data_IF_552913084529
#
_entry.id   IF_552913084529
#
_cell.length_a   1.000
_cell.length_b   1.000
_cell.length_c   1.000
_cell.angle_alpha   90.00
_cell.angle_beta   90.00
_cell.angle_gamma   90.00
#
_symmetry.space_group_name_H-M   'P 1'
#
loop_
_entity.id
_entity.type
_entity.pdbx_description
1 polymer ?
#
# COMPACT_ATOMS: atom_id res chain seq x y z
N UNK A 1 26.42 61.48 -0.94
CA UNK A 1 26.56 61.90 -2.44
C UNK A 1 26.14 60.69 -3.17
N UNK A 2 25.14 61.00 -3.73
CA UNK A 2 24.71 60.03 -4.93
C UNK A 2 24.84 58.25 -5.39
N UNK A 3 23.88 57.78 -4.90
CA UNK A 3 23.61 56.93 -6.22
C UNK A 3 23.00 57.32 -7.29
N UNK A 4 23.16 56.48 -8.26
CA UNK A 4 21.85 55.56 -8.79
C UNK A 4 22.24 54.29 -9.56
N UNK A 5 21.31 53.36 -9.04
CA UNK A 5 20.10 52.67 -10.49
C UNK A 5 20.52 52.62 -11.66
N UNK A 6 20.23 51.95 -12.51
CA UNK A 6 19.55 50.76 -11.98
C UNK A 6 19.04 50.35 -13.69
N UNK A 7 19.10 48.70 -13.60
CA UNK A 7 18.47 48.19 -15.13
C UNK A 7 18.24 46.41 -14.92
N UNK A 8 17.76 45.53 -14.57
CA UNK A 8 16.11 45.37 -15.17
C UNK A 8 16.34 44.73 -16.55
N UNK A 9 15.93 43.14 -16.68
CA UNK A 9 15.18 42.27 -17.89
C UNK A 9 15.47 41.06 -17.31
N UNK A 10 14.64 40.31 -16.99
CA UNK A 10 12.84 39.99 -17.60
C UNK A 10 13.36 39.06 -18.84
N UNK A 11 13.08 37.71 -18.86
CA UNK A 11 12.75 37.06 -20.12
C UNK A 11 12.36 35.32 -19.46
N UNK A 12 11.13 35.76 -19.26
CA UNK A 12 10.48 34.29 -19.23
C UNK A 12 10.58 33.62 -20.84
N UNK A 13 10.87 32.70 -20.59
CA UNK A 13 10.26 32.04 -22.08
C UNK A 13 9.72 30.67 -21.50
N UNK A 14 8.22 30.26 -22.10
CA UNK A 14 7.84 28.89 -21.72
C UNK A 14 8.02 28.51 -23.71
N UNK A 15 8.46 27.65 -23.39
CA UNK A 15 8.20 26.68 -25.16
C UNK A 15 8.18 25.12 -24.45
N UNK A 16 7.06 24.53 -24.55
CA UNK A 16 6.59 23.22 -24.75
C UNK A 16 7.03 22.50 -26.23
N UNK A 17 7.36 21.55 -26.58
CA UNK A 17 6.76 21.02 -27.26
C UNK A 17 8.02 19.57 -27.69
N UNK A 18 7.22 18.23 -27.56
CA UNK A 18 7.14 17.32 -28.67
C UNK A 18 8.62 15.95 -28.06
N UNK A 19 7.70 15.26 -27.41
CA UNK A 19 7.54 13.38 -28.24
C UNK A 19 8.48 13.45 -29.34
N UNK A 20 9.53 12.64 -28.81
CA UNK A 20 9.92 11.90 -30.17
C UNK A 20 10.94 10.50 -29.22
N UNK A 21 9.48 9.76 -29.51
CA UNK A 21 9.43 8.00 -28.86
C UNK A 21 10.17 8.03 -31.08
N UNK A 22 11.44 7.22 -31.36
CA UNK A 22 12.25 6.75 -32.11
C UNK A 22 13.44 5.29 -31.62
N UNK A 23 11.97 4.13 -31.20
CA UNK A 23 12.61 2.69 -31.29
C UNK A 23 13.49 2.77 -32.47
N UNK A 24 14.85 2.55 -32.24
CA UNK A 24 15.95 1.33 -33.57
C UNK A 24 15.30 0.28 -32.67
N UNK A 25 14.87 -0.81 -33.52
CA UNK A 25 15.29 -2.13 -33.69
C UNK A 25 16.52 -1.77 -34.35
N UNK A 26 17.42 -2.70 -33.87
CA UNK A 26 18.72 -2.90 -34.59
C UNK A 26 18.05 -4.38 -35.25
N UNK A 27 18.44 -4.99 -36.60
CA UNK A 27 18.01 -6.30 -37.02
C UNK A 27 19.19 -7.24 -36.12
N UNK A 28 18.68 -8.52 -35.79
CA UNK A 28 20.14 -9.03 -35.60
C UNK A 28 20.37 -9.73 -36.81
N UNK A 29 21.53 -9.72 -36.71
CA UNK A 29 22.76 -10.84 -37.88
C UNK A 29 22.65 -11.91 -37.08
N UNK A 30 22.16 -12.86 -37.96
CA UNK A 30 22.54 -14.55 -37.78
C UNK A 30 24.08 -15.01 -38.38
N UNK A 31 24.92 -15.08 -37.51
CA UNK A 31 25.65 -16.10 -38.09
C UNK A 31 25.73 -17.15 -37.45
N UNK A 32 25.76 -18.25 -38.38
CA UNK A 32 25.99 -19.74 -37.94
C UNK A 32 27.33 -19.93 -38.01
N UNK A 33 27.83 -21.16 -36.88
CA UNK A 33 28.76 -21.77 -36.80
C UNK A 33 29.90 -21.15 -36.01
N UNK A 34 29.95 -22.06 -34.87
CA UNK A 34 30.74 -23.08 -34.40
C UNK A 34 30.87 -24.10 -33.15
N UNK A 35 30.22 -25.27 -33.40
CA UNK A 35 30.36 -26.78 -32.86
C UNK A 35 31.63 -26.93 -31.57
N UNK A 36 31.20 -26.58 -30.31
CA UNK A 36 32.08 -27.58 -29.76
C UNK A 36 31.38 -27.78 -27.92
N UNK A 37 31.40 -28.90 -27.82
CA UNK A 37 30.37 -29.18 -26.48
C UNK A 37 31.47 -29.46 -25.25
N UNK A 38 31.83 -27.89 -24.66
CA UNK A 38 32.39 -28.24 -23.38
C UNK A 38 31.91 -29.11 -22.09
N UNK A 39 32.17 -30.39 -21.98
CA UNK A 39 31.62 -30.67 -21.04
C UNK A 39 31.09 -30.50 -19.43
N UNK A 40 30.06 -31.08 -19.22
CA UNK A 40 29.90 -31.23 -17.71
C UNK A 40 30.80 -31.45 -16.58
N UNK A 41 30.63 -29.95 -15.79
CA UNK A 41 31.51 -31.28 -14.66
C UNK A 41 30.19 -30.97 -13.26
N UNK A 42 29.64 -32.09 -12.87
CA UNK A 42 28.97 -32.50 -12.21
C UNK A 42 30.07 -32.29 -10.91
N UNK A 43 29.15 -32.34 -9.10
CA UNK A 43 29.89 -33.13 -8.21
C UNK A 43 30.47 -32.29 -7.45
N UNK A 44 30.38 -31.55 -6.59
CA UNK A 44 31.08 -31.73 -4.88
C UNK A 44 29.80 -31.68 -4.09
N UNK A 45 29.43 -32.67 -3.70
CA UNK A 45 29.00 -33.03 -2.55
C UNK A 45 29.41 -32.28 -1.39
N UNK A 46 29.66 -31.38 -0.65
CA UNK A 46 29.89 -31.37 1.06
C UNK A 46 29.27 -31.49 1.81
N UNK A 47 28.66 -33.00 2.29
CA UNK A 47 28.00 -32.84 4.13
C UNK A 47 28.73 -32.52 5.06
N UNK A 48 28.20 -31.99 6.19
CA UNK A 48 28.14 -32.36 7.32
C UNK A 48 28.73 -31.04 7.74
N UNK A 49 28.25 -30.07 8.88
CA UNK A 49 27.49 -30.70 10.28
C UNK A 49 26.43 -29.42 10.70
N UNK A 50 25.32 -30.00 11.50
CA UNK A 50 24.93 -29.97 12.51
C UNK A 50 25.45 -29.47 13.41
N UNK A 51 24.23 -28.16 13.90
CA UNK A 51 24.53 -28.46 15.44
C UNK A 51 22.74 -27.63 15.41
N UNK A 52 22.19 -28.51 16.02
CA UNK A 52 20.71 -28.10 16.73
C UNK A 52 21.12 -27.26 17.78
N UNK A 53 20.08 -26.93 18.38
CA UNK A 53 19.62 -26.19 19.95
C UNK A 53 19.59 -24.64 19.69
N UNK A 54 18.34 -24.27 20.03
CA UNK A 54 17.18 -24.81 21.34
C UNK A 54 15.74 -23.56 20.30
N UNK A 55 15.15 -24.26 20.00
CA UNK A 55 13.70 -23.36 20.43
C UNK A 55 13.64 -22.84 21.61
N UNK A 56 13.43 -21.36 21.95
CA UNK A 56 12.88 -20.56 23.08
C UNK A 56 11.47 -20.50 22.35
N UNK A 57 10.26 -20.54 22.97
CA UNK A 57 8.91 -21.17 23.19
C UNK A 57 8.75 -19.28 23.76
N UNK A 58 7.48 -18.57 23.28
CA UNK A 58 6.48 -17.00 23.62
C UNK A 58 6.26 -17.80 24.79
N UNK A 59 6.73 -17.14 26.35
CA UNK A 59 5.74 -16.37 27.00
C UNK A 59 5.37 -15.09 27.40
N UNK A 60 5.11 -14.42 27.06
CA UNK A 60 4.70 -13.00 26.98
C UNK A 60 3.23 -13.19 28.14
N UNK A 61 4.00 -12.83 29.86
CA UNK A 61 3.56 -12.74 30.90
C UNK A 61 3.46 -11.30 31.28
N UNK A 62 2.59 -10.55 30.93
CA UNK A 62 1.99 -9.23 31.68
C UNK A 62 0.32 -9.75 32.27
N UNK A 63 0.35 -9.55 33.67
CA UNK A 63 -1.47 -9.80 34.22
C UNK A 63 -1.52 -8.36 34.37
N UNK A 64 -2.83 -7.68 34.49
CA UNK A 64 -3.19 -8.05 35.75
C UNK A 64 -4.40 -8.41 35.47
N UNK A 65 -5.23 -9.13 36.45
CA UNK A 65 -5.95 -9.04 37.70
C UNK A 65 -7.19 -7.98 37.52
N UNK A 66 -8.09 -7.81 37.48
CA UNK A 66 -8.97 -9.54 38.22
C UNK A 66 -10.17 -8.52 38.66
N UNK A 67 -11.36 -9.22 38.59
CA UNK A 67 -12.58 -9.52 39.50
C UNK A 67 -13.96 -10.62 38.81
N UNK A 68 -13.98 -11.14 40.32
CA UNK A 68 -14.67 -12.60 40.47
C UNK A 68 -16.33 -12.26 40.57
N UNK A 69 -16.85 -12.99 40.43
CA UNK A 69 -17.67 -13.93 40.82
C UNK A 69 -19.78 -13.44 40.19
N UNK A 70 -20.07 -14.36 39.62
CA UNK A 70 -21.66 -14.96 39.27
C UNK A 70 -21.26 -15.40 41.04
N UNK A 71 -22.86 -15.55 40.97
CA UNK A 71 -24.34 -15.51 40.72
C UNK A 71 -25.91 -15.32 41.57
N UNK A 72 -27.09 -15.17 40.81
CA UNK A 72 -28.39 -14.77 42.01
C UNK A 72 -29.55 -15.46 40.75
N UNK A 73 -29.58 -16.50 40.52
CA UNK A 73 -31.38 -17.08 40.91
C UNK A 73 -32.43 -16.62 42.24
N UNK A 74 -33.00 -15.95 41.59
CA UNK A 74 -34.28 -16.51 41.83
C UNK A 74 -35.18 -15.91 41.57
N UNK A 75 -36.50 -16.15 41.56
CA UNK A 75 -37.68 -16.80 41.55
C UNK A 75 -38.87 -15.30 41.06
N UNK A 76 -40.34 -15.86 40.95
CA UNK A 76 -41.53 -15.19 41.16
C UNK A 76 -42.01 -14.34 40.41
N UNK A 77 -43.20 -14.63 39.15
CA UNK A 77 -44.22 -15.85 39.72
C UNK A 77 -45.12 -15.67 38.05
N UNK A 78 -45.11 -16.99 37.90
CA UNK A 78 -46.43 -17.42 36.47
C UNK A 78 -47.63 -17.31 37.61
N UNK A 79 -48.81 -17.16 37.38
CA UNK A 79 -49.33 -17.81 37.11
C UNK A 79 -50.18 -18.61 35.77
N UNK A 80 -50.35 -19.35 35.40
CA UNK A 80 -51.91 -20.03 34.07
C UNK A 80 -52.64 -19.00 35.02
N UNK A 81 -54.06 -19.05 33.99
CA UNK A 81 -55.02 -19.84 33.99
C UNK A 81 -55.64 -19.83 32.12
N UNK A 82 -56.14 -21.01 32.52
CA UNK A 82 -57.10 -21.66 31.25
C UNK A 82 -58.35 -21.57 31.30
N UNK A 83 -59.13 -20.92 29.94
CA UNK A 83 -60.74 -21.37 30.40
C UNK A 83 -61.76 -20.77 31.02
N UNK A 84 -62.60 -19.92 30.65
CA UNK A 84 -63.65 -20.89 29.79
C UNK A 84 -64.23 -20.28 28.32
N UNK A 85 -64.59 -20.93 27.48
CA UNK A 85 -65.71 -20.71 26.81
C UNK A 85 -66.81 -20.41 27.34
N UNK A 86 -67.56 -19.25 26.94
CA UNK A 86 -69.14 -19.06 27.47
C UNK A 86 -69.59 -18.51 26.31
N UNK A 87 -70.80 -19.55 25.95
CA UNK A 87 -71.32 -18.99 25.02
C UNK A 87 -72.47 -18.19 25.50
N UNK A 88 -72.90 -17.25 24.99
CA UNK A 88 -73.94 -16.25 24.78
C UNK A 88 -75.22 -16.58 25.60
N UNK A 89 -75.94 -15.20 25.88
CA UNK A 89 -77.32 -15.05 24.98
C UNK A 89 -77.56 -13.67 24.39
N UNK A 90 -78.66 -13.48 23.46
CA UNK A 90 -78.60 -12.95 22.64
C UNK A 90 -79.63 -11.34 22.83
N UNK A 91 -79.33 -10.19 22.86
CA UNK A 91 -80.24 -8.71 23.55
C UNK A 91 -79.66 -7.97 22.18
N UNK A 92 -80.20 -7.45 21.37
CA UNK A 92 -82.00 -7.34 20.94
C UNK A 92 -81.90 -6.60 19.97
N UNK A 93 -83.04 -7.36 18.82
CA UNK A 93 -83.74 -6.50 17.91
C UNK A 93 -84.41 -5.41 18.42
N UNK A 94 -83.74 -4.01 18.83
CA UNK A 94 -84.38 -2.55 18.42
C UNK A 94 -84.77 -2.12 17.32
N UNK A 95 -85.77 -2.90 16.60
CA UNK A 95 -86.77 -2.24 15.96
C UNK A 95 -86.65 -0.83 15.51
N UNK A 96 -86.54 -0.66 14.03
CA UNK A 96 -86.57 0.51 13.30
C UNK A 96 -85.93 2.35 13.34
N UNK A 97 -86.40 2.92 12.47
CA UNK A 97 -86.85 2.31 10.79
C UNK A 97 -85.40 2.17 9.71
N UNK A 98 -85.46 1.36 8.96
CA UNK A 98 -85.23 1.52 7.50
C UNK A 98 -86.16 2.98 7.41
N UNK A 99 -85.50 3.90 7.07
CA UNK A 99 -85.62 4.85 5.90
C UNK A 99 -85.28 4.87 4.71
N UNK A 100 -86.06 4.05 3.79
CA UNK A 100 -86.10 3.72 2.52
C UNK A 100 -85.88 5.20 2.17
N UNK A 101 -84.49 5.19 2.07
CA UNK A 101 -83.76 6.27 0.57
C UNK A 101 -84.19 5.93 -0.99
N UNK A 102 -85.26 5.18 -0.75
CA UNK A 102 -85.33 4.85 -2.18
C UNK A 102 -86.81 5.35 -3.17
N UNK A 103 -87.34 6.42 -2.83
CA UNK A 103 -88.21 6.93 -3.33
C UNK A 103 -88.03 8.37 -3.53
N UNK A 104 -87.24 8.62 -4.23
CA UNK A 104 -86.95 9.71 -5.01
C UNK A 104 -86.24 9.71 -6.46
N UNK A 105 -86.77 8.62 -6.75
CA UNK A 105 -86.32 8.28 -8.49
C UNK A 105 -87.53 8.16 -9.52
N UNK A 106 -88.74 8.75 -9.13
CA UNK A 106 -90.04 8.61 -9.94
C UNK A 106 -90.83 9.85 -10.35
N UNK A 107 -90.09 11.18 -9.67
CA UNK A 107 -90.76 12.22 -10.27
C UNK A 107 -90.24 13.39 -10.98
N UNK A 108 -89.80 13.49 -12.29
CA UNK A 108 -88.91 14.48 -12.79
C UNK A 108 -89.59 14.66 -14.53
N UNK A 109 -90.72 15.20 -14.45
CA UNK A 109 -91.32 16.52 -14.87
C UNK A 109 -91.37 17.71 -14.82
N UNK A 110 -91.18 18.83 -15.24
CA UNK A 110 -90.90 20.36 -14.03
C UNK A 110 -92.42 20.79 -13.97
N UNK A 111 -93.19 20.26 -12.82
CA UNK A 111 -94.23 21.25 -12.22
C UNK A 111 -94.23 22.89 -12.15
N UNK A 112 -94.29 23.60 -13.01
CA UNK A 112 -94.78 24.68 -12.97
C UNK A 112 -95.34 25.63 -11.69
N UNK A 113 -94.22 25.93 -10.82
CA UNK A 113 -94.22 27.15 -9.81
C UNK A 113 -95.23 27.35 -8.80
N UNK A 114 -95.57 26.00 -8.48
CA UNK A 114 -96.90 26.09 -7.45
C UNK A 114 -96.54 26.79 -5.99
N UNK A 115 -97.23 27.49 -4.98
CA UNK A 115 -96.67 28.36 -4.21
C UNK A 115 -96.66 27.19 -3.05
N UNK A 116 -95.11 27.04 -3.49
CA UNK A 116 -94.32 26.20 -1.53
C UNK A 116 -94.92 26.99 -0.76
N UNK A 117 -95.40 26.09 0.16
CA UNK A 117 -95.91 26.96 1.78
C UNK A 117 -94.66 27.13 2.50
N UNK A 118 -94.98 28.27 2.74
CA UNK A 118 -93.33 28.99 4.08
C UNK A 118 -93.03 27.48 4.96
N UNK A 119 -93.84 26.83 5.21
CA UNK A 119 -93.93 25.71 6.15
C UNK A 119 -92.59 24.54 5.24
N UNK A 120 -93.45 24.50 3.87
CA UNK A 120 -92.38 23.79 3.19
C UNK A 120 -91.01 24.36 2.96
N UNK A 121 -91.24 25.27 1.92
CA UNK A 121 -89.78 26.03 2.38
C UNK A 121 -89.05 25.76 3.32
N UNK A 122 -89.28 26.41 4.79
CA UNK A 122 -88.44 25.78 5.72
C UNK A 122 -87.63 24.43 6.05
N UNK A 123 -88.31 23.51 5.95
CA UNK A 123 -88.36 21.75 5.47
C UNK A 123 -87.39 21.28 4.72
N UNK A 124 -87.22 22.24 3.66
CA UNK A 124 -86.16 22.24 2.63
C UNK A 124 -84.51 23.12 3.01
N UNK A 125 -84.70 23.89 3.64
CA UNK A 125 -83.77 24.75 4.44
C UNK A 125 -83.05 24.02 5.19
N UNK A 126 -83.82 22.76 6.15
CA UNK A 126 -83.78 22.54 7.41
C UNK A 126 -82.69 20.79 6.69
N UNK A 127 -83.28 20.60 5.78
CA UNK A 127 -82.90 19.33 5.50
C UNK A 127 -81.37 19.60 4.58
N UNK A 128 -81.41 20.66 4.08
CA UNK A 128 -80.14 21.34 3.49
C UNK A 128 -78.97 21.93 4.52
N UNK A 129 -79.49 22.00 6.00
CA UNK A 129 -78.83 22.37 6.67
C UNK A 129 -78.23 21.14 7.33
N UNK A 130 -78.82 19.91 7.75
CA UNK A 130 -78.74 18.69 7.98
C UNK A 130 -77.37 17.96 7.28
N UNK A 131 -77.56 17.91 5.52
CA UNK A 131 -77.41 17.34 4.86
C UNK A 131 -75.71 18.19 4.60
N UNK A 132 -75.32 19.37 4.93
CA UNK A 132 -74.21 20.34 4.84
C UNK A 132 -73.52 19.74 6.42
N UNK A 133 -74.82 19.77 6.99
CA UNK A 133 -73.58 19.06 8.88
C UNK A 133 -73.29 18.04 8.22
N UNK A 134 -74.06 16.93 7.90
CA UNK A 134 -73.50 15.64 7.79
C UNK A 134 -72.23 14.96 6.55
N UNK A 135 -72.07 16.15 5.47
CA UNK A 135 -70.90 15.97 4.97
C UNK A 135 -70.12 16.63 5.89
N UNK A 136 -69.94 17.37 5.87
CA UNK A 136 -68.64 18.40 7.09
C UNK A 136 -68.39 16.71 7.92
N UNK A 137 -69.28 16.50 8.95
CA UNK A 137 -69.18 15.73 9.62
C UNK A 137 -68.26 14.04 9.01
N UNK A 138 -68.71 13.72 8.04
CA UNK A 138 -68.27 12.75 7.49
C UNK A 138 -66.58 13.42 6.34
N UNK A 139 -66.46 14.00 6.37
CA UNK A 139 -64.80 14.74 5.77
C UNK A 139 -64.00 15.24 6.95
N UNK A 140 -64.97 15.47 7.98
CA UNK A 140 -63.65 16.14 9.30
C UNK A 140 -63.20 14.71 9.84
N UNK A 141 -64.49 13.48 10.19
CA UNK A 141 -64.31 12.17 11.08
C UNK A 141 -63.52 11.15 10.60
N UNK A 142 -63.62 11.77 9.19
CA UNK A 142 -62.82 9.96 8.30
C UNK A 142 -61.39 10.94 7.68
N UNK A 143 -61.17 12.55 7.58
CA UNK A 143 -60.18 12.76 7.22
C UNK A 143 -58.60 12.22 6.98
N UNK A 144 -58.49 11.40 8.12
CA UNK A 144 -57.13 10.51 8.17
C UNK A 144 -57.31 9.35 7.29
N UNK A 145 -58.50 9.02 6.94
CA UNK A 145 -58.89 7.66 6.37
C UNK A 145 -59.14 7.61 4.81
N UNK A 146 -59.88 8.89 4.82
CA UNK A 146 -60.16 8.89 3.29
C UNK A 146 -59.73 9.36 2.26
N UNK A 147 -59.34 8.97 0.96
CA UNK A 147 -58.15 9.56 0.04
C UNK A 147 -59.17 10.82 -0.36
N UNK A 148 -58.10 11.98 -0.90
CA UNK A 148 -58.55 13.46 -1.74
C UNK A 148 -60.02 12.76 -2.79
N UNK A 149 -59.53 11.69 -3.33
CA UNK A 149 -60.28 11.37 -4.45
C UNK A 149 -61.94 11.09 -3.88
N UNK A 150 -61.85 10.29 -2.43
CA UNK A 150 -63.05 9.73 -2.31
C UNK A 150 -64.07 11.13 -1.09
N UNK A 151 -63.30 12.14 -0.84
CA UNK A 151 -63.77 13.55 -0.51
C UNK A 151 -64.67 14.62 -1.64
N UNK A 152 -63.59 14.51 -2.65
CA UNK A 152 -64.40 14.68 -3.40
C UNK A 152 -65.22 14.37 -4.37
N UNK A 153 -65.83 12.79 -4.35
CA UNK A 153 -67.19 12.19 -4.64
C UNK A 153 -68.35 11.81 -3.45
N UNK A 154 -67.64 12.27 -2.72
CA UNK A 154 -68.71 12.36 -1.38
C UNK A 154 -69.25 13.73 -1.66
N UNK A 155 -68.06 14.74 -1.79
CA UNK A 155 -69.03 16.84 -1.75
C UNK A 155 -69.96 16.34 -2.85
N UNK A 156 -69.05 15.86 -4.07
CA UNK A 156 -70.22 15.88 -5.28
C UNK A 156 -71.71 15.43 -5.32
N UNK A 157 -71.70 14.30 -4.56
CA UNK A 157 -73.22 13.74 -4.24
C UNK A 157 -73.79 15.09 -3.58
N UNK A 158 -73.06 15.32 -1.98
CA UNK A 158 -74.00 16.55 -1.56
C UNK A 158 -74.60 17.43 -2.65
N UNK A 159 -73.64 18.53 -3.30
CA UNK A 159 -73.98 19.13 -4.08
C UNK A 159 -74.81 18.91 -5.17
N UNK A 160 -75.19 18.08 -5.36
CA UNK A 160 -76.58 17.64 -6.06
C UNK A 160 -77.37 17.29 -5.60
N UNK A 161 -77.63 16.65 -4.33
CA UNK A 161 -78.50 17.02 -3.45
C UNK A 161 -78.78 17.99 -3.03
N UNK A 162 -78.19 18.83 -2.78
CA UNK A 162 -77.84 20.15 -2.16
C UNK A 162 -78.80 21.24 -3.50
N UNK A 163 -78.75 21.33 -4.49
CA UNK A 163 -79.03 21.66 -5.88
C UNK A 163 -80.75 21.30 -6.05
N UNK A 164 -80.83 20.04 -5.75
CA UNK A 164 -82.14 19.64 -5.87
C UNK A 164 -83.32 20.29 -4.57
N UNK A 165 -82.60 20.28 -3.65
CA UNK A 165 -83.13 21.40 -2.15
C UNK A 165 -83.29 22.47 -2.60
N UNK A 166 -82.85 23.29 -3.61
CA UNK A 166 -83.14 24.76 -3.73
C UNK A 166 -81.92 25.27 -2.78
N UNK A 167 -81.00 25.20 -2.64
CA UNK A 167 -80.38 25.61 -1.87
C UNK A 167 -79.26 26.22 -2.55
N UNK A 168 -78.61 27.47 -2.51
CA UNK A 168 -77.45 28.11 -2.86
C UNK A 168 -75.90 27.44 -1.67
N UNK A 169 -75.41 26.62 -1.80
CA UNK A 169 -74.48 26.52 -1.56
C UNK A 169 -72.89 26.93 -1.85
N UNK A 170 -72.78 27.94 -2.58
CA UNK A 170 -71.84 28.42 -2.86
C UNK A 170 -70.23 28.70 -1.88
N UNK A 171 -70.89 29.00 -0.43
CA UNK A 171 -69.87 29.53 0.78
C UNK A 171 -69.39 28.13 0.94
N UNK A 172 -70.93 27.22 1.00
CA UNK A 172 -70.34 26.00 1.56
C UNK A 172 -69.18 25.36 0.10
N UNK A 173 -69.65 24.82 -0.17
CA UNK A 173 -68.97 24.08 -1.55
C UNK A 173 -66.88 24.70 -1.52
N UNK A 174 -66.85 26.49 -1.27
CA UNK A 174 -65.11 26.70 -1.34
C UNK A 174 -64.95 26.53 -0.07
N UNK A 175 -65.20 26.14 1.04
CA UNK A 175 -64.91 25.50 2.64
C UNK A 175 -64.44 24.47 2.06
N UNK A 176 -65.45 23.48 1.93
CA UNK A 176 -65.10 21.83 1.09
C UNK A 176 -63.85 21.93 0.33
N UNK A 177 -63.89 22.82 -0.59
CA UNK A 177 -62.54 22.40 -1.97
C UNK A 177 -61.19 22.91 -0.76
N UNK A 178 -61.39 23.59 0.27
CA UNK A 178 -60.39 24.05 0.92
C UNK A 178 -59.70 22.84 1.74
N UNK A 179 -60.34 21.86 2.30
CA UNK A 179 -60.60 21.06 3.05
C UNK A 179 -59.96 19.81 2.29
N UNK A 180 -60.04 19.72 0.96
CA UNK A 180 -60.04 18.74 0.13
C UNK A 180 -58.71 19.19 -0.24
N UNK A 181 -58.51 19.99 -0.84
CA UNK A 181 -56.95 20.79 -1.22
C UNK A 181 -56.01 21.10 0.08
N UNK A 182 -56.73 20.87 1.15
CA UNK A 182 -55.39 20.85 2.54
C UNK A 182 -54.94 19.34 2.42
N UNK A 183 -56.07 17.71 2.07
CA UNK A 183 -56.00 16.71 2.09
C UNK A 183 -54.94 16.04 1.43
N UNK A 184 -55.11 16.79 -0.13
CA UNK A 184 -54.49 16.47 -1.44
C UNK A 184 -52.71 16.85 -0.75
N UNK A 185 -52.62 18.26 -0.39
CA UNK A 185 -51.48 18.48 -0.07
C UNK A 185 -50.71 17.43 0.79
N UNK A 186 -51.18 17.03 2.30
CA UNK A 186 -50.50 16.05 3.07
C UNK A 186 -50.04 14.69 2.34
N UNK A 187 -51.17 14.17 1.47
CA UNK A 187 -50.65 13.52 0.54
C UNK A 187 -49.59 13.48 0.01
N UNK A 188 -49.64 14.88 -0.67
CA UNK A 188 -48.04 15.05 -1.67
C UNK A 188 -47.16 15.11 -0.48
N UNK A 189 -47.14 15.74 0.59
CA UNK A 189 -46.35 15.85 1.45
C UNK A 189 -46.04 14.48 1.76
N UNK A 190 -46.79 13.50 2.26
CA UNK A 190 -46.24 12.52 2.51
C UNK A 190 -45.41 11.42 1.83
N UNK A 191 -45.79 11.35 0.25
CA UNK A 191 -45.57 10.83 -0.68
C UNK A 191 -43.84 11.70 -1.02
N UNK A 192 -43.44 13.13 -1.02
CA UNK A 192 -42.36 13.28 -1.31
C UNK A 192 -41.78 13.14 0.61
N UNK A 193 -42.27 12.84 1.21
CA UNK A 193 -41.12 12.03 2.64
C UNK A 193 -41.12 10.57 2.23
N UNK A 194 -41.92 9.55 1.85
CA UNK A 194 -41.63 8.43 1.68
C UNK A 194 -40.45 8.56 0.57
N UNK A 195 -40.21 9.14 -0.28
CA UNK A 195 -39.58 8.70 -1.63
C UNK A 195 -38.19 9.77 -1.44
N UNK A 196 -38.01 10.17 0.07
CA UNK A 196 -36.52 11.37 0.29
C UNK A 196 -35.81 9.95 1.22
N UNK A 197 -36.33 8.78 1.89
CA UNK A 197 -35.62 7.92 2.11
C UNK A 197 -35.35 7.12 0.37
N UNK A 198 -34.68 7.46 -0.31
CA UNK A 198 -34.15 6.92 -1.49
C UNK A 198 -32.79 5.75 -1.12
N UNK A 199 -32.88 4.95 -1.38
CA UNK A 199 -32.35 3.90 -1.28
C UNK A 199 -30.77 3.58 -2.05
N UNK A 200 -31.05 4.93 -3.36
CA UNK A 200 -29.99 4.83 -4.49
C UNK A 200 -29.02 5.84 -3.87
N UNK A 201 -29.50 7.19 -3.10
CA UNK A 201 -28.84 7.88 -2.44
C UNK A 201 -27.73 6.75 -1.20
N UNK A 202 -28.65 6.46 -0.14
CA UNK A 202 -27.80 5.51 0.42
C UNK A 202 -26.58 4.49 -0.06
N UNK A 203 -27.40 3.57 -0.93
CA UNK A 203 -25.95 2.72 -1.85
C UNK A 203 -24.83 4.00 -1.98
N UNK A 204 -24.90 5.22 -2.91
CA UNK A 204 -23.96 6.05 -3.59
C UNK A 204 -23.16 6.44 -2.11
N UNK A 205 -23.63 6.59 -1.18
CA UNK A 205 -23.17 6.79 -0.33
C UNK A 205 -21.92 5.86 0.21
N UNK A 206 -22.72 4.66 0.81
CA UNK A 206 -21.84 3.49 1.15
C UNK A 206 -20.70 3.15 0.43
N UNK A 207 -21.29 3.54 -0.79
CA UNK A 207 -19.74 3.00 -1.93
C UNK A 207 -18.80 3.94 -2.06
N UNK A 208 -19.18 5.61 -1.48
CA UNK A 208 -18.44 6.63 -1.51
C UNK A 208 -17.57 6.37 -0.42
N UNK A 209 -17.81 6.02 0.98
CA UNK A 209 -17.60 5.17 2.02
C UNK A 209 -16.10 4.51 2.09
N UNK A 210 -16.89 3.13 1.64
CA UNK A 210 -15.99 2.45 1.14
C UNK A 210 -14.82 2.42 -0.01
N UNK A 211 -14.82 3.65 -1.13
CA UNK A 211 -14.06 3.74 -1.84
C UNK A 211 -12.81 4.43 -0.90
N UNK A 212 -13.19 5.97 -0.24
CA UNK A 212 -12.44 6.07 1.17
C UNK A 212 -11.69 5.64 1.65
N UNK A 213 -12.11 4.71 1.92
CA UNK A 213 -11.58 3.90 3.15
C UNK A 213 -10.24 2.96 2.66
N UNK A 214 -10.99 2.56 1.45
CA UNK A 214 -10.03 1.88 -0.02
C UNK A 214 -8.40 2.43 -0.33
N UNK A 215 -8.97 3.95 -0.34
CA UNK A 215 -8.06 4.95 -0.53
C UNK A 215 -7.19 5.43 0.36
N UNK A 216 -7.68 5.37 1.20
CA UNK A 216 -7.03 6.00 2.81
C UNK A 216 -5.71 4.67 3.06
N UNK A 217 -6.18 3.19 2.98
CA UNK A 217 -5.23 2.07 2.94
C UNK A 217 -4.39 2.27 2.03
N UNK A 218 -4.76 2.43 0.71
CA UNK A 218 -3.45 2.62 -0.16
C UNK A 218 -2.18 3.49 -0.12
N UNK A 219 -2.71 5.03 0.79
CA UNK A 219 -2.42 6.20 0.65
C UNK A 219 -1.43 5.40 1.99
N UNK A 220 -1.43 5.13 2.91
CA UNK A 220 -0.34 4.50 4.20
C UNK A 220 0.12 3.82 3.80
N UNK A 221 -0.02 2.74 2.89
CA UNK A 221 0.51 1.27 2.65
C UNK A 221 2.16 2.36 1.53
N UNK A 222 1.47 2.88 0.60
CA UNK A 222 2.03 3.75 -0.19
C UNK A 222 3.54 4.30 0.30
N UNK A 223 2.92 5.17 1.62
CA UNK A 223 3.54 5.89 2.75
C UNK A 223 4.40 5.45 3.37
N UNK A 224 4.24 3.86 3.73
CA UNK A 224 5.30 3.16 4.51
C UNK A 224 5.98 2.53 3.41
N UNK A 225 6.08 1.94 2.52
CA UNK A 225 6.94 1.58 1.52
C UNK A 225 8.00 3.02 0.90
N UNK A 226 6.86 4.00 0.93
CA UNK A 226 8.27 5.43 0.78
C UNK A 226 9.25 5.52 1.83
N UNK A 227 8.73 5.14 3.30
CA UNK A 227 10.34 5.52 4.20
C UNK A 227 10.57 4.31 4.48
N UNK A 228 10.66 3.16 3.71
CA UNK A 228 11.61 1.97 3.82
C UNK A 228 12.47 2.42 3.17
N UNK A 229 11.45 2.48 1.91
CA UNK A 229 12.99 2.86 0.76
C UNK A 229 13.77 4.40 1.20
N UNK A 230 13.18 5.18 1.56
CA UNK A 230 14.25 6.53 2.15
C UNK A 230 15.18 5.38 3.14
N UNK A 231 14.97 5.23 3.93
CA UNK A 231 16.06 4.14 5.13
C UNK A 231 16.92 3.21 3.86
N UNK A 232 16.55 2.86 3.32
CA UNK A 232 17.32 1.66 2.35
C UNK A 232 18.12 2.99 1.82
N UNK A 233 17.36 3.88 0.64
CA UNK A 233 18.92 4.85 0.12
C UNK A 233 19.49 5.35 1.39
N UNK A 234 19.05 5.29 2.02
CA UNK A 234 20.16 6.65 3.10
C UNK A 234 21.03 4.98 3.92
N UNK A 235 20.99 4.04 4.09
CA UNK A 235 22.08 2.75 4.48
C UNK A 235 22.81 2.06 3.07
N UNK A 236 21.90 2.49 1.73
CA UNK A 236 23.03 2.25 1.13
C UNK A 236 24.14 3.48 0.78
N UNK A 237 23.56 4.83 0.70
CA UNK A 237 25.03 5.65 0.79
C UNK A 237 25.83 5.83 2.01
N UNK A 238 25.66 4.96 2.87
CA UNK A 238 26.55 5.16 4.15
C UNK A 238 27.59 3.61 3.93
N UNK A 239 26.78 2.74 3.11
CA UNK A 239 27.90 1.27 2.51
C UNK A 239 28.92 1.82 1.57
N UNK A 240 28.47 3.00 1.05
CA UNK A 240 29.23 3.43 -0.22
C UNK A 240 30.20 4.23 0.36
N UNK A 241 30.14 5.06 1.38
CA UNK A 241 31.03 6.15 1.83
C UNK A 241 32.45 5.13 2.79
N UNK A 242 31.61 3.85 3.02
CA UNK A 242 32.44 3.54 3.99
C UNK A 242 33.06 1.79 2.76
N UNK A 243 32.64 1.80 1.27
CA UNK A 243 33.61 0.88 0.27
C UNK A 243 34.48 2.23 -0.12
N UNK A 244 33.85 3.46 -0.22
CA UNK A 244 34.85 4.74 -0.80
C UNK A 244 36.00 5.07 0.02
N UNK A 245 36.21 4.76 1.48
CA UNK A 245 37.24 4.48 2.38
C UNK A 245 37.93 3.75 2.49
N UNK A 246 37.24 2.78 2.18
CA UNK A 246 38.21 1.52 2.29
C UNK A 246 39.20 1.22 1.05
N UNK A 247 38.55 2.30 -0.60
CA UNK A 247 39.23 2.20 -1.48
C UNK A 247 40.75 2.90 -1.08
N UNK A 248 40.25 3.75 -0.46
CA UNK A 248 41.62 5.14 -0.77
C UNK A 248 42.57 3.89 0.03
N UNK A 249 42.17 3.70 1.32
CA UNK A 249 43.02 2.99 2.12
C UNK A 249 43.99 1.69 1.24
N UNK A 250 42.96 1.22 0.29
CA UNK A 250 44.16 0.26 -0.56
C UNK A 250 44.88 0.56 -1.25
N UNK A 251 44.48 1.74 -2.14
CA UNK A 251 44.62 2.68 -2.99
C UNK A 251 46.49 3.19 -2.40
N UNK A 252 46.44 3.67 -1.23
CA UNK A 252 47.28 3.90 -0.85
C UNK A 252 48.39 2.85 -0.29
N UNK A 253 47.99 1.97 0.17
CA UNK A 253 49.06 0.44 0.32
C UNK A 253 49.55 0.02 -0.99
N UNK A 254 48.78 0.29 -2.16
CA UNK A 254 49.26 -0.52 -3.42
C UNK A 254 50.68 0.63 -3.74
N UNK A 255 50.05 1.98 -3.96
CA UNK A 255 51.07 3.53 -3.85
C UNK A 255 52.93 3.15 -3.07
N UNK A 256 52.71 2.40 -1.56
CA UNK A 256 53.90 2.37 -0.68
C UNK A 256 54.80 0.79 -1.05
N UNK A 257 53.48 -0.01 -1.65
CA UNK A 257 54.38 -1.35 -2.11
C UNK A 257 55.05 -1.25 -3.58
N UNK A 258 54.45 -0.16 -4.70
CA UNK A 258 55.10 0.21 -5.54
C UNK A 258 56.47 0.65 -5.41
N UNK A 259 56.24 1.86 -4.70
CA UNK A 259 57.49 2.30 -4.34
C UNK A 259 58.60 1.66 -3.72
N UNK A 260 58.24 0.82 -2.81
CA UNK A 260 58.99 -0.53 -2.06
C UNK A 260 59.87 -1.12 -3.55
N UNK A 261 59.04 -1.51 -4.30
CA UNK A 261 59.38 -2.45 -5.47
C UNK A 261 60.33 -1.75 -6.40
N UNK A 262 60.21 -0.30 -6.48
CA UNK A 262 61.01 0.71 -7.60
C UNK A 262 62.48 0.60 -6.58
N UNK A 263 62.75 1.04 -5.15
CA UNK A 263 63.38 0.90 -4.17
C UNK A 263 64.60 -0.79 -4.32
N UNK A 264 63.50 -1.64 -3.66
CA UNK A 264 64.67 -3.25 -4.36
C UNK A 264 64.61 -3.61 -5.58
N UNK A 265 64.27 -2.59 -6.72
CA UNK A 265 64.82 -3.11 -8.15
C UNK A 265 65.71 -2.55 -8.15
N UNK A 266 65.94 -1.05 -7.51
CA UNK A 266 67.31 -0.32 -7.99
C UNK A 266 68.57 -0.80 -6.94
N UNK A 267 68.33 -1.08 -5.97
CA UNK A 267 68.94 -2.13 -5.05
C UNK A 267 69.83 -3.16 -5.87
N UNK A 268 68.70 -3.72 -5.85
CA UNK A 268 69.45 -5.54 -6.81
C UNK A 268 70.01 -4.91 -8.18
N UNK A 269 69.39 -3.81 -8.85
CA UNK A 269 70.24 -3.86 -10.22
C UNK A 269 71.84 -3.29 -9.73
N UNK A 270 72.10 -2.44 -8.36
CA UNK A 270 73.17 -1.93 -8.00
C UNK A 270 74.23 -3.06 -7.39
N UNK A 271 73.66 -4.35 -6.74
CA UNK A 271 74.18 -5.76 -6.42
C UNK A 271 74.45 -6.21 -7.32
N UNK A 272 73.87 -6.60 -8.53
CA UNK A 272 74.28 -7.11 -10.27
C UNK A 272 75.45 -6.68 -10.40
N UNK A 273 75.70 -5.22 -10.64
CA UNK A 273 76.80 -4.44 -10.96
C UNK A 273 78.44 -5.10 -10.39
N UNK A 274 78.00 -4.76 -8.99
CA UNK A 274 78.84 -4.76 -7.50
C UNK A 274 78.94 -6.72 -8.07
N UNK A 275 78.54 -7.51 -8.04
CA UNK A 275 78.94 -8.70 -8.36
C UNK A 275 79.61 -9.48 -9.86
N UNK A 276 79.15 -8.70 -10.86
CA UNK A 276 80.02 -8.34 -12.38
C UNK A 276 81.56 -8.50 -12.01
N UNK A 277 81.81 -6.78 -11.26
CA UNK A 277 83.12 -6.28 -10.87
C UNK A 277 83.63 -7.75 -10.06
N UNK A 278 83.03 -8.22 -9.05
CA UNK A 278 83.59 -8.98 -8.62
C UNK A 278 84.21 -10.46 -8.67
N UNK A 279 83.20 -10.70 -10.01
CA UNK A 279 83.60 -11.89 -11.12
C UNK A 279 84.89 -11.38 -11.77
N UNK A 280 84.80 -10.46 -12.33
CA UNK A 280 85.91 -10.01 -13.65
C UNK A 280 87.08 -10.24 -12.63
N UNK A 281 87.39 -9.53 -11.76
CA UNK A 281 88.53 -9.12 -10.67
C UNK A 281 88.52 -11.11 -10.45
N UNK A 282 88.01 -11.51 -9.86
CA UNK A 282 88.12 -13.40 -9.53
C UNK A 282 88.50 -13.92 -10.61
N UNK A 283 88.37 -13.68 -12.12
CA UNK A 283 88.80 -14.24 -13.35
C UNK A 283 90.54 -13.86 -13.33
N UNK A 284 90.50 -12.63 -13.22
CA UNK A 284 91.84 -12.11 -12.95
C UNK A 284 92.96 -12.26 -12.08
N UNK A 285 92.43 -12.60 -10.81
CA UNK A 285 93.28 -13.45 -9.72
C UNK A 285 93.26 -14.55 -9.61
N UNK A 286 92.31 -15.47 -10.35
CA UNK A 286 92.64 -16.98 -11.14
C UNK A 286 93.65 -16.95 -12.11
N UNK A 287 93.71 -16.04 -13.20
CA UNK A 287 94.28 -16.28 -14.10
C UNK A 287 96.15 -15.45 -13.55
N UNK A 288 96.31 -14.66 -12.85
CA UNK A 288 97.39 -14.78 -11.67
C UNK A 288 98.09 -15.44 -11.12
N UNK A 289 97.27 -15.97 -10.30
CA UNK A 289 97.34 -17.83 -9.65
C UNK A 289 98.25 -18.46 -10.47
N UNK A 290 97.29 -19.09 -11.63
CA UNK A 290 97.88 -19.68 -12.65
C UNK A 290 99.20 -19.66 -13.28
N UNK A 291 99.47 -18.49 -13.70
CA UNK A 291 100.65 -18.06 -13.97
C UNK A 291 102.11 -17.93 -12.87
N UNK A 292 101.43 -17.73 -11.68
CA UNK A 292 102.05 -17.47 -10.57
C UNK A 292 103.05 -19.35 -10.04
N UNK A 293 101.91 -20.01 -10.15
CA UNK A 293 102.06 -21.06 -10.42
C UNK A 293 102.66 -21.72 -11.54
N UNK A 294 102.89 -21.56 -12.65
CA UNK A 294 103.29 -22.36 -13.67
C UNK A 294 105.20 -21.47 -13.59
N UNK A 295 104.98 -20.53 -13.27
CA UNK A 295 106.69 -19.67 -12.86
C UNK A 295 107.32 -20.24 -11.46
N UNK A 296 106.81 -20.77 -10.92
CA UNK A 296 107.03 -21.53 -9.23
C UNK A 296 107.68 -22.65 -9.57
N UNK A 297 106.88 -23.39 -10.64
CA UNK A 297 107.62 -25.54 -11.04
C UNK A 297 108.87 -25.09 -11.03
N UNK A 298 109.73 -24.04 -12.40
CA UNK A 298 110.82 -24.44 -12.54
C UNK A 298 112.09 -24.07 -11.74
N UNK A 299 111.11 -23.11 -10.76
CA UNK A 299 112.41 -22.39 -9.65
C UNK A 299 112.35 -23.72 -8.39
N UNK A 300 111.53 -24.24 -8.31
CA UNK A 300 111.18 -25.72 -7.75
C UNK A 300 111.66 -26.87 -8.04
N UNK A 301 111.94 -27.24 -9.54
CA UNK A 301 112.87 -27.89 -10.31
C UNK A 301 114.30 -27.64 -10.19
N UNK A 302 114.95 -26.47 -9.83
CA UNK A 302 116.03 -25.93 -10.04
C UNK A 302 116.27 -26.35 -8.25
N UNK A 303 115.74 -25.63 -7.44
CA UNK A 303 115.93 -25.64 -6.16
C UNK A 303 116.37 -27.07 -6.06
N UNK A 304 115.10 -28.49 -6.35
CA UNK A 304 115.68 -29.81 -5.69
C UNK A 304 116.91 -30.30 -7.00
N UNK A 305 117.04 -30.03 -8.00
CA UNK A 305 118.43 -30.49 -8.62
C UNK A 305 119.30 -29.86 -7.88
N UNK A 306 119.59 -28.45 -7.11
CA UNK A 306 120.63 -28.11 -6.10
C UNK A 306 120.69 -28.74 -5.31
N UNK A 307 119.75 -29.20 -4.78
CA UNK A 307 119.35 -29.66 -2.99
C UNK A 307 120.12 -31.48 -3.44
N UNK A 308 119.76 -31.75 -4.75
CA UNK A 308 120.34 -32.74 -4.75
C UNK A 308 121.85 -33.44 -5.22
N UNK A 309 122.40 -32.21 -5.73
CA UNK A 309 124.18 -31.61 -6.11
C UNK A 309 124.30 -31.46 -4.64
N UNK A 310 123.96 -30.64 -3.41
CA UNK A 310 124.75 -30.37 -2.15
C UNK A 310 124.76 -32.15 -1.70
N UNK A 311 123.66 -32.51 -1.81
CA UNK A 311 123.29 -33.88 -0.93
C UNK A 311 124.64 -34.99 -2.00
N UNK A 312 124.51 -35.08 -2.85
CA UNK A 312 125.73 -35.97 -3.53
C UNK A 312 127.26 -35.23 -2.96
N UNK A 313 127.63 -34.04 -3.08
CA UNK A 313 128.68 -33.12 -2.45
C UNK A 313 129.02 -34.19 -1.30
N UNK A 314 128.35 -33.79 0.20
CA UNK A 314 128.00 -33.56 1.13
C UNK A 314 128.60 -35.27 1.57
N UNK A 315 127.85 -36.37 0.73
CA UNK A 315 128.26 -37.67 0.58
C UNK A 315 129.45 -38.07 0.37
N UNK A 316 130.00 -37.40 -0.63
CA UNK A 316 131.26 -37.71 -1.82
C UNK A 316 132.19 -37.39 -0.50
N UNK A 317 132.28 -36.10 0.55
CA UNK A 317 132.53 -35.80 1.11
C UNK A 317 132.73 -36.60 2.96
N UNK A 318 132.00 -36.95 3.19
CA UNK A 318 131.74 -37.77 4.16
C UNK A 318 132.73 -39.17 3.57
N UNK A 319 132.67 -39.94 2.46
CA UNK A 319 133.18 -40.49 2.02
C UNK A 319 134.80 -40.35 2.41
N UNK A 320 135.33 -39.67 1.62
CA UNK A 320 136.50 -39.25 1.98
C UNK A 320 137.20 -38.87 2.95
N UNK A 321 136.17 -38.43 4.03
CA UNK A 321 136.63 -38.20 5.93
C UNK A 321 136.58 -39.35 6.42
N UNK A 322 136.00 -40.81 5.90
CA UNK A 322 136.32 -41.89 6.29
C UNK A 322 137.10 -42.44 6.10
N UNK A 323 137.65 -42.44 4.71
CA UNK A 323 138.49 -43.38 4.01
C UNK A 323 139.90 -42.57 4.47
N UNK A 324 139.84 -41.81 4.55
CA UNK A 324 141.25 -40.64 5.24
C UNK A 324 141.58 -41.35 6.63
N UNK A 325 140.97 -41.40 7.47
CA UNK A 325 141.06 -42.32 9.33
C UNK A 325 140.71 -43.81 9.35
N UNK A 326 141.18 -44.54 7.91
CA UNK A 326 141.36 -45.90 7.51
C UNK A 326 142.90 -46.69 7.07
N UNK A 327 143.61 -45.34 6.71
CA UNK A 327 144.96 -45.74 6.10
C UNK A 327 146.13 -45.05 7.15
#
# INVERSE_FOLDING_TARGET
MKTPQSLQQQGEDRAKLRRSSRVRQSPAVFSPGNENPIKRCENNKRKHNSLQVENEELELTVNPSGFEMPPAETMDAEPRDAVPVVKLPPFSEKEKPKRDLFLLERATKPRSREKISPEDRQHLVNAASVLKSELVAQLTSSADKLKAEDMIDLANRCYRTLTELGDDYRSFDREVFKLIAQRQELEFAAKDMENRDDPDLRARYDYQVQLMSHVTEELHSAQDKLSITKTHVDSLKFKKDELTSALLLVMEELSQEEEKIETLTAERDKCKEVHFDVEVDLKKLEAERKEASVALEPINARYNAAKEEFERMSNHLLQLVRSSRTG
#
